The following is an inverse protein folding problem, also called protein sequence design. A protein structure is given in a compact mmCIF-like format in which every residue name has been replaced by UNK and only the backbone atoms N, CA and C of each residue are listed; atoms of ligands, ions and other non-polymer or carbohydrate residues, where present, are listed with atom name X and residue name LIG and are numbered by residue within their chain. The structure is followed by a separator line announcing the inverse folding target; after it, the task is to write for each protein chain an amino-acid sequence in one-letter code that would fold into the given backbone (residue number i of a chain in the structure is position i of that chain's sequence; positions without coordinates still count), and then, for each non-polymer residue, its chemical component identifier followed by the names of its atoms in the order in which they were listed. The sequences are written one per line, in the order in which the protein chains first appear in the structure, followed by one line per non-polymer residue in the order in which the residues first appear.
data_IF_472486291573
#
_entry.id   IF_472486291573
#
_cell.length_a   1.000
_cell.length_b   1.000
_cell.length_c   1.000
_cell.angle_alpha   90.00
_cell.angle_beta   90.00
_cell.angle_gamma   90.00
#
_symmetry.space_group_name_H-M   'P 1'
#
loop_
_entity.id
_entity.type
_entity.pdbx_description
1 polymer ?
#
# COMPACT_ATOMS: atom_id res chain seq x y z
N UNK A 1 64.76 -28.16 -16.54
CA UNK A 1 64.09 -27.12 -15.91
C UNK A 1 63.36 -26.19 -16.66
N UNK A 2 61.49 -26.56 -16.14
CA UNK A 2 60.97 -26.40 -15.26
C UNK A 2 60.65 -24.69 -15.32
N UNK A 3 59.44 -24.34 -16.55
CA UNK A 3 58.50 -23.60 -15.53
C UNK A 3 58.60 -22.24 -14.93
N UNK A 4 58.65 -21.45 -15.76
CA UNK A 4 58.41 -19.92 -15.66
C UNK A 4 57.07 -19.34 -16.28
N UNK A 5 55.99 -18.91 -15.65
CA UNK A 5 54.84 -17.88 -15.78
C UNK A 5 53.60 -18.00 -16.31
N UNK A 6 53.03 -19.31 -16.34
CA UNK A 6 51.96 -19.50 -16.32
C UNK A 6 50.55 -18.36 -15.86
N UNK A 7 51.24 -17.06 -15.37
CA UNK A 7 50.24 -16.29 -14.59
C UNK A 7 49.80 -14.96 -15.77
N UNK A 8 49.63 -15.20 -16.84
CA UNK A 8 49.16 -13.81 -17.42
C UNK A 8 47.47 -14.41 -18.25
N UNK A 9 47.53 -15.12 -18.42
CA UNK A 9 46.11 -15.87 -18.96
C UNK A 9 44.73 -16.23 -17.73
N UNK A 10 45.09 -15.92 -16.58
CA UNK A 10 44.06 -16.22 -15.41
C UNK A 10 43.51 -14.59 -14.89
N UNK A 11 44.07 -13.67 -15.62
CA UNK A 11 43.48 -13.13 -15.03
C UNK A 11 41.71 -12.00 -15.46
N UNK A 12 41.56 -12.62 -17.05
CA UNK A 12 40.23 -12.30 -17.32
C UNK A 12 39.38 -13.25 -17.10
N UNK A 13 39.51 -13.90 -16.46
CA UNK A 13 38.97 -14.97 -16.28
C UNK A 13 37.95 -14.95 -15.24
N UNK A 14 38.37 -13.99 -13.70
CA UNK A 14 38.14 -13.65 -12.71
C UNK A 14 36.88 -12.71 -12.55
N UNK A 15 36.73 -12.13 -13.86
CA UNK A 15 35.83 -11.09 -14.14
C UNK A 15 34.37 -10.99 -14.47
N UNK A 16 34.16 -12.98 -15.23
CA UNK A 16 33.14 -13.19 -16.04
C UNK A 16 32.18 -13.97 -14.82
N UNK A 17 32.54 -14.32 -13.71
CA UNK A 17 32.19 -15.25 -12.33
C UNK A 17 31.30 -14.00 -11.75
N UNK A 18 31.36 -13.06 -11.92
CA UNK A 18 30.96 -12.19 -10.26
C UNK A 18 29.45 -11.50 -11.17
N UNK A 19 29.13 -11.55 -11.65
CA UNK A 19 27.79 -11.10 -12.16
C UNK A 19 26.55 -11.96 -12.18
N UNK A 20 26.18 -12.80 -10.81
CA UNK A 20 24.54 -13.11 -11.05
C UNK A 20 23.63 -13.01 -12.24
N UNK A 21 23.48 -14.10 -13.22
CA UNK A 21 22.08 -13.13 -13.35
C UNK A 21 20.85 -12.98 -12.44
N UNK A 22 20.91 -11.68 -12.61
CA UNK A 22 19.55 -11.13 -11.72
C UNK A 22 18.22 -11.90 -11.72
N UNK A 23 18.08 -12.89 -11.48
CA UNK A 23 17.03 -13.77 -10.89
C UNK A 23 16.37 -12.98 -10.23
N UNK A 24 15.37 -12.01 -10.16
CA UNK A 24 14.42 -11.31 -9.32
C UNK A 24 13.83 -12.13 -9.93
N UNK A 25 12.99 -13.20 -9.00
CA UNK A 25 11.89 -13.84 -9.00
C UNK A 25 11.30 -12.59 -7.80
N UNK A 26 10.50 -12.06 -8.69
CA UNK A 26 9.14 -11.13 -8.05
C UNK A 26 8.38 -12.11 -7.17
N UNK A 27 8.73 -11.63 -5.66
CA UNK A 27 8.01 -12.18 -4.47
C UNK A 27 6.69 -11.75 -4.80
N UNK A 28 5.69 -13.36 -5.07
CA UNK A 28 4.33 -13.39 -5.34
C UNK A 28 3.58 -12.78 -4.55
N UNK A 29 2.59 -11.91 -4.30
CA UNK A 29 1.85 -11.44 -3.31
C UNK A 29 0.97 -12.39 -2.66
N UNK A 30 0.96 -12.85 -1.56
CA UNK A 30 0.31 -14.12 -1.01
C UNK A 30 -0.25 -13.34 -0.04
N UNK A 31 -1.68 -14.10 -0.10
CA UNK A 31 -2.77 -14.08 1.36
C UNK A 31 -2.05 -13.37 2.83
N UNK A 32 -1.47 -14.14 3.04
CA UNK A 32 -0.40 -13.96 4.02
C UNK A 32 0.02 -12.55 4.61
N UNK A 33 0.53 -12.17 3.27
CA UNK A 33 1.45 -11.12 3.34
C UNK A 33 0.33 -9.71 3.10
N UNK A 34 -0.73 -10.21 2.41
CA UNK A 34 -1.51 -9.31 2.37
C UNK A 34 -2.02 -8.45 3.29
N UNK A 35 -2.54 -10.02 4.71
CA UNK A 35 -3.36 -9.82 5.81
C UNK A 35 -2.16 -8.57 6.90
N UNK A 36 -0.92 -9.47 6.68
CA UNK A 36 -0.09 -8.84 7.33
C UNK A 36 0.18 -7.25 6.87
N UNK A 37 0.55 -6.68 5.42
CA UNK A 37 0.26 -5.43 5.42
C UNK A 37 -1.05 -4.95 5.45
N UNK A 38 -2.48 -5.19 5.99
CA UNK A 38 -3.49 -4.58 6.05
C UNK A 38 -3.31 -4.31 7.48
N UNK A 39 -2.98 -5.29 8.33
CA UNK A 39 -2.80 -5.04 9.46
C UNK A 39 -1.89 -3.86 10.22
N UNK A 40 -0.84 -3.53 9.11
CA UNK A 40 0.20 -3.22 9.56
C UNK A 40 -0.70 -1.62 9.19
N UNK A 41 -0.44 -1.15 7.72
CA UNK A 41 -1.57 0.14 7.36
C UNK A 41 -2.65 0.63 8.51
N UNK A 42 -3.35 -0.59 8.66
CA UNK A 42 -4.47 0.11 9.67
C UNK A 42 -3.59 0.86 11.38
N UNK A 43 -2.77 -0.53 11.91
CA UNK A 43 -1.73 -0.05 12.99
C UNK A 43 -1.35 1.53 12.93
N UNK A 44 -0.76 1.70 11.85
CA UNK A 44 -0.05 3.31 11.41
C UNK A 44 -0.90 4.58 11.16
N UNK A 45 -1.95 3.51 10.33
CA UNK A 45 -3.23 5.06 9.80
C UNK A 45 -3.57 5.25 11.50
N UNK A 46 -3.76 4.49 12.53
CA UNK A 46 -3.97 5.15 13.94
C UNK A 46 -3.57 5.71 14.71
N UNK A 47 -2.18 6.39 13.77
CA UNK A 47 -1.35 7.07 15.10
C UNK A 47 -1.53 8.69 14.37
N UNK A 48 -1.23 8.70 12.85
CA UNK A 48 -0.67 9.98 12.30
C UNK A 48 -0.87 9.54 11.01
N UNK A 49 -1.40 10.52 10.19
CA UNK A 49 -2.30 10.51 8.69
C UNK A 49 -0.46 9.99 7.89
N UNK A 50 0.62 10.65 8.29
CA UNK A 50 2.09 10.97 7.61
C UNK A 50 2.68 9.27 7.69
N UNK A 51 2.90 8.64 8.79
CA UNK A 51 2.99 7.01 8.57
C UNK A 51 2.69 6.37 7.18
N UNK A 52 1.17 6.63 7.08
CA UNK A 52 0.75 6.38 5.85
C UNK A 52 1.27 6.46 4.16
N UNK A 53 2.23 8.04 4.23
CA UNK A 53 2.32 8.02 2.95
C UNK A 53 3.35 7.15 2.10
N UNK A 54 4.80 6.40 2.51
CA UNK A 54 5.45 5.93 2.38
C UNK A 54 4.33 4.76 1.12
N UNK A 55 3.52 4.31 1.83
CA UNK A 55 2.51 3.29 1.49
C UNK A 55 1.62 3.56 0.23
N UNK A 56 1.60 4.59 0.13
CA UNK A 56 0.56 5.59 -0.79
C UNK A 56 1.67 5.29 -2.50
N UNK A 57 1.15 4.65 -3.42
CA UNK A 57 1.40 4.66 -4.99
C UNK A 57 1.40 5.93 -5.80
N UNK A 58 2.58 6.64 -6.27
CA UNK A 58 2.54 7.87 -6.81
C UNK A 58 1.34 7.60 -7.88
N UNK A 59 0.75 6.70 -8.62
CA UNK A 59 -0.54 6.65 -9.10
C UNK A 59 -2.04 5.94 -8.33
N UNK A 60 -1.94 6.59 -7.13
CA UNK A 60 -3.02 6.72 -6.43
C UNK A 60 -4.33 7.02 -6.88
N UNK A 61 -5.72 6.60 -6.36
CA UNK A 61 -6.62 7.22 -6.46
C UNK A 61 -7.65 7.15 -5.58
N UNK A 62 -8.04 7.81 -4.73
CA UNK A 62 -8.92 7.89 -3.84
C UNK A 62 -10.72 8.18 -4.40
N UNK A 63 -11.49 7.25 -4.72
CA UNK A 63 -12.62 7.68 -4.87
C UNK A 63 -14.06 7.87 -3.37
N UNK A 64 -14.32 8.77 -2.94
CA UNK A 64 -15.51 9.24 -2.10
C UNK A 64 -17.15 8.76 -2.71
N UNK A 65 -17.88 7.98 -2.74
CA UNK A 65 -19.18 8.03 -2.80
C UNK A 65 -19.69 8.36 -1.62
N UNK A 66 -20.55 9.52 -1.83
CA UNK A 66 -21.22 9.86 -0.76
C UNK A 66 -22.86 9.48 -1.40
N UNK A 67 -23.84 9.22 -0.35
CA UNK A 67 -25.15 9.12 -0.99
C UNK A 67 -25.69 7.42 -1.64
N UNK A 68 -26.82 7.43 -1.65
CA UNK A 68 -27.54 6.58 -1.91
C UNK A 68 -26.89 6.26 -3.94
N UNK A 69 -27.20 5.08 -4.41
CA UNK A 69 -26.53 5.14 -5.76
C UNK A 69 -27.34 5.60 -6.90
N UNK A 70 -28.48 6.38 -6.64
CA UNK A 70 -29.74 7.35 -7.73
C UNK A 70 -29.97 8.69 -7.17
N UNK A 71 -28.64 9.05 -6.56
CA UNK A 71 -28.60 10.50 -5.77
C UNK A 71 -27.27 10.79 -5.04
N UNK A 72 -25.91 10.34 -5.74
CA UNK A 72 -24.58 10.52 -4.80
C UNK A 72 -24.08 11.64 -5.45
N UNK A 73 -22.59 11.68 -4.60
CA UNK A 73 -22.24 12.64 -5.07
C UNK A 73 -20.56 11.81 -5.15
N UNK A 74 -19.63 12.09 -6.03
CA UNK A 74 -18.54 11.29 -6.30
C UNK A 74 -17.12 12.15 -5.96
N UNK A 75 -16.66 12.10 -5.30
CA UNK A 75 -15.07 12.79 -5.01
C UNK A 75 -14.01 12.01 -5.01
N UNK A 76 -13.34 12.58 -6.02
CA UNK A 76 -12.17 12.05 -6.70
C UNK A 76 -11.44 12.64 -6.31
N UNK A 77 -9.94 12.11 -5.29
CA UNK A 77 -8.45 12.58 -5.11
C UNK A 77 -7.58 11.57 -5.77
N UNK A 78 -6.61 12.70 -6.24
CA UNK A 78 -5.05 11.77 -6.44
C UNK A 78 -4.39 12.24 -5.19
N UNK A 79 -3.12 11.63 -5.33
CA UNK A 79 -2.43 11.25 -4.09
C UNK A 79 -2.32 12.49 -3.29
N UNK A 80 -1.82 13.75 -3.95
CA UNK A 80 -1.51 14.66 -3.37
C UNK A 80 -2.39 15.33 -2.84
N UNK A 81 -3.44 15.32 -3.62
CA UNK A 81 -4.92 15.77 -3.22
C UNK A 81 -5.79 14.92 -1.80
N UNK A 82 -5.05 14.11 -1.86
CA UNK A 82 -5.51 12.87 -0.52
C UNK A 82 -4.52 13.21 0.80
N UNK A 83 -3.42 13.42 0.52
CA UNK A 83 -2.53 14.20 1.44
C UNK A 83 -2.91 15.04 2.36
N UNK A 84 -3.06 15.91 1.27
CA UNK A 84 -3.33 17.66 1.59
C UNK A 84 -4.78 17.70 2.72
N UNK A 85 -5.05 16.58 2.54
CA UNK A 85 -6.84 16.44 2.79
C UNK A 85 -6.81 16.02 4.00
N UNK A 86 -5.90 15.08 4.60
CA UNK A 86 -5.47 14.14 5.81
C UNK A 86 -4.85 15.22 6.65
N UNK A 87 -3.77 15.85 6.10
CA UNK A 87 -3.14 17.03 6.81
C UNK A 87 -4.13 17.94 7.25
N UNK A 88 -4.76 18.49 6.77
CA UNK A 88 -6.10 19.59 6.82
C UNK A 88 -7.06 18.42 8.32
N UNK A 89 -7.26 17.76 8.06
CA UNK A 89 -7.56 16.68 9.30
C UNK A 89 -7.14 16.28 10.41
N UNK A 90 -5.65 16.61 10.09
CA UNK A 90 -5.03 16.43 11.52
C UNK A 90 -4.26 17.35 12.13
N UNK A 91 -4.19 18.80 11.45
CA UNK A 91 -4.41 20.13 11.75
C UNK A 91 -5.58 21.00 12.30
N UNK A 92 -6.69 20.17 12.37
CA UNK A 92 -7.91 20.44 12.96
C UNK A 92 -7.95 19.63 14.06
N UNK A 93 -7.28 19.13 14.54
CA UNK A 93 -7.69 18.12 15.14
C UNK A 93 -9.03 17.06 15.09
N UNK A 94 -8.86 16.50 13.69
CA UNK A 94 -10.30 15.64 13.78
C UNK A 94 -9.69 14.32 13.51
N UNK A 95 -8.38 14.41 12.70
CA UNK A 95 -7.97 12.74 12.35
C UNK A 95 -8.07 11.89 13.25
N UNK A 96 -7.23 12.39 15.21
CA UNK A 96 -7.19 11.37 16.25
C UNK A 96 -8.68 10.97 16.66
N UNK A 97 -9.49 12.59 16.61
CA UNK A 97 -10.80 12.14 17.27
C UNK A 97 -11.57 11.53 16.32
N UNK A 98 -11.57 11.11 15.32
CA UNK A 98 -12.51 10.65 13.91
C UNK A 98 -12.14 8.83 14.41
N UNK A 99 -10.61 8.67 14.24
CA UNK A 99 -9.89 7.60 14.62
C UNK A 99 -10.51 6.56 16.60
N UNK A 100 -10.66 7.64 17.56
CA UNK A 100 -10.68 7.20 18.63
C UNK A 100 -12.52 7.01 18.52
N UNK A 101 -13.34 7.84 17.47
CA UNK A 101 -14.89 7.46 18.04
C UNK A 101 -14.96 6.54 16.53
N UNK A 102 -14.56 5.26 15.61
CA UNK A 102 -14.69 4.84 15.08
C UNK A 102 -14.04 3.40 15.39
N UNK A 103 -15.18 2.47 15.30
CA UNK A 103 -14.74 0.74 14.73
C UNK A 103 -14.60 0.41 13.54
N UNK A 104 -13.40 -0.13 13.55
CA UNK A 104 -12.65 -0.63 12.15
C UNK A 104 -12.31 -1.71 12.47
N UNK A 105 -12.68 -2.60 10.99
CA UNK A 105 -12.79 -3.88 10.82
C UNK A 105 -12.42 -4.29 9.32
N UNK A 106 -10.88 -5.02 9.63
CA UNK A 106 -10.95 -5.63 7.97
C UNK A 106 -11.07 -6.76 7.63
N UNK A 107 -11.65 -6.93 6.41
CA UNK A 107 -12.22 -8.28 5.84
C UNK A 107 -12.09 -8.51 4.21
N UNK A 108 -12.03 -9.57 3.92
CA UNK A 108 -12.19 -9.54 2.58
C UNK A 108 -11.09 -9.54 1.38
N UNK A 109 -9.61 -10.15 2.48
CA UNK A 109 -8.64 -10.33 1.57
C UNK A 109 -8.52 -11.44 0.45
N UNK A 110 -8.16 -11.00 -0.80
CA UNK A 110 -8.64 -11.53 -2.16
C UNK A 110 -7.32 -11.41 -2.61
N UNK A 111 -6.41 -12.25 -3.23
CA UNK A 111 -5.29 -11.98 -4.53
C UNK A 111 -5.94 -11.95 -5.67
N UNK A 112 -5.84 -10.72 -6.36
CA UNK A 112 -6.34 -10.57 -8.21
C UNK A 112 -4.55 -11.10 -9.23
N UNK A 113 -3.83 -11.05 -8.68
CA UNK A 113 -2.60 -11.53 -9.39
C UNK A 113 -1.77 -12.02 -8.76
N UNK A 114 -0.70 -12.62 -9.27
CA UNK A 114 0.37 -12.50 -8.67
C UNK A 114 0.97 -11.35 -7.57
N UNK A 115 0.75 -9.81 -7.92
CA UNK A 115 1.15 -8.67 -7.94
C UNK A 115 0.03 -7.58 -7.40
N UNK A 116 -0.37 -8.09 -7.36
CA UNK A 116 -2.24 -7.42 -6.38
C UNK A 116 -2.88 -7.74 -6.21
N UNK A 117 -3.61 -7.57 -4.97
CA UNK A 117 -4.71 -7.75 -4.55
C UNK A 117 -5.58 -6.90 -3.54
N UNK A 118 -6.38 -6.94 -3.04
CA UNK A 118 -7.55 -6.29 -2.45
C UNK A 118 -7.73 -7.02 -1.35
N UNK A 119 -8.46 -5.72 -0.15
CA UNK A 119 -9.05 -6.00 1.01
C UNK A 119 -9.97 -5.08 1.45
N UNK A 120 -11.50 -5.32 2.24
CA UNK A 120 -12.25 -4.35 2.58
C UNK A 120 -11.99 -4.02 4.07
N UNK A 121 -12.20 -2.45 4.36
CA UNK A 121 -12.06 -2.12 5.39
C UNK A 121 -13.51 -1.40 5.73
N UNK A 122 -14.05 -1.86 7.24
CA UNK A 122 -15.39 -1.61 7.24
C UNK A 122 -15.47 -0.77 8.61
N UNK A 123 -15.58 0.62 8.51
CA UNK A 123 -15.46 1.80 9.82
C UNK A 123 -16.79 1.95 10.50
N UNK A 124 -17.15 2.05 11.26
CA UNK A 124 -17.96 2.60 11.92
C UNK A 124 -18.01 3.78 13.07
N UNK A 125 -18.39 4.90 12.64
CA UNK A 125 -18.71 6.49 13.68
C UNK A 125 -19.22 6.05 14.51
N UNK A 126 -18.95 6.16 15.44
CA UNK A 126 -19.63 6.25 16.99
C UNK A 126 -20.68 7.23 17.05
N UNK A 127 -19.68 8.44 16.69
CA UNK A 127 -20.58 9.58 16.82
C UNK A 127 -21.62 10.38 15.65
N UNK A 128 -21.55 9.63 14.34
CA UNK A 128 -22.53 10.06 13.04
C UNK A 128 -23.15 8.90 12.94
N UNK A 129 -22.94 7.59 13.86
CA UNK A 129 -23.68 6.67 13.35
C UNK A 129 -23.41 6.28 11.90
N UNK A 130 -22.83 6.35 11.09
CA UNK A 130 -22.24 6.10 9.87
C UNK A 130 -21.36 5.09 9.85
N UNK A 131 -21.75 4.21 8.31
CA UNK A 131 -21.13 3.30 8.48
C UNK A 131 -20.20 3.36 7.22
N UNK A 132 -19.04 3.52 7.13
CA UNK A 132 -18.57 3.53 5.86
C UNK A 132 -17.74 2.35 5.69
N UNK A 133 -17.94 1.80 3.92
CA UNK A 133 -16.84 0.31 3.26
C UNK A 133 -16.17 1.10 2.18
N UNK A 134 -14.69 0.36 2.62
CA UNK A 134 -13.87 1.11 2.09
C UNK A 134 -12.95 -0.15 1.12
N UNK A 135 -13.17 -0.38 0.12
CA UNK A 135 -12.15 -1.27 -0.79
C UNK A 135 -10.87 -0.59 -1.34
N UNK A 136 -9.57 -1.11 -0.87
CA UNK A 136 -8.25 -0.87 -0.59
C UNK A 136 -7.65 -2.17 -2.06
N UNK A 137 -7.14 -1.20 -2.79
CA UNK A 137 -6.49 -1.89 -3.76
C UNK A 137 -5.26 -1.70 -3.81
N UNK A 138 -4.11 -3.18 -3.44
CA UNK A 138 -2.73 -3.13 -3.67
C UNK A 138 -1.85 -3.64 -4.87
N UNK A 139 -0.97 -3.27 -4.73
CA UNK A 139 0.04 -3.83 -5.89
C UNK A 139 1.71 -3.88 -5.11
N UNK A 140 2.53 -4.56 -6.07
CA UNK A 140 3.29 -4.87 -5.32
C UNK A 140 4.31 -3.66 -6.68
N UNK A 141 5.08 -3.02 -6.08
CA UNK A 141 5.93 -1.87 -6.66
C UNK A 141 7.19 -2.05 -6.24
N UNK A 142 8.52 -2.48 -7.46
CA UNK A 142 9.57 -2.95 -7.05
C UNK A 142 9.34 -3.83 -6.01
N UNK A 143 10.14 -3.46 -4.65
CA UNK A 143 10.43 -4.37 -3.65
C UNK A 143 9.11 -4.19 -2.56
N UNK A 144 8.42 -3.36 -2.86
CA UNK A 144 7.23 -2.60 -1.92
C UNK A 144 6.00 -2.77 -2.24
N UNK A 145 5.11 -3.22 -0.66
CA UNK A 145 3.48 -3.06 -1.09
C UNK A 145 2.88 -2.00 -1.27
N UNK A 146 2.20 -1.25 -2.08
CA UNK A 146 1.86 0.00 -2.11
C UNK A 146 0.17 -0.15 -2.77
N UNK A 147 -1.08 0.70 -2.02
CA UNK A 147 -1.84 1.48 -1.68
C UNK A 147 -2.03 2.04 -3.71
N UNK A 148 -2.92 1.11 -4.55
CA UNK A 148 -3.37 2.30 -5.69
C UNK A 148 -4.65 2.71 -5.48
N UNK A 149 -5.57 2.18 -4.47
CA UNK A 149 -6.88 2.54 -5.00
C UNK A 149 -7.47 2.82 -3.65
N UNK A 150 -8.18 3.69 -3.26
CA UNK A 150 -9.48 3.42 -2.15
C UNK A 150 -10.72 4.11 -3.02
N UNK A 151 -11.80 3.25 -2.98
CA UNK A 151 -12.64 3.72 -3.00
C UNK A 151 -13.87 3.30 -1.61
N UNK A 152 -14.20 4.67 -1.42
CA UNK A 152 -15.10 4.63 0.20
C UNK A 152 -16.85 4.98 -0.23
N UNK A 153 -17.50 4.05 0.43
CA UNK A 153 -18.87 4.45 0.00
C UNK A 153 -19.41 4.64 1.62
N UNK A 154 -20.48 5.61 1.60
CA UNK A 154 -20.97 6.06 2.82
C UNK A 154 -22.69 6.30 2.63
#
# INVERSE_FOLDING_TARGET
MISKVKWIVNFCLLFTALYLPSVSWGQSLSLETLKQFSDHINEISSQTPVELYPFLSDSLVVEVNLGSNAQGVSLNYDKQEYMEMLEKLDAEGRYQKNIENSEVHIYNHMINSPTSGQYSIVSYSKTTRVKAWVTVDVVIEGDKLKIIKLVEEM
#
